data_IF_569913409412
#
_entry.id   IF_569913409412
#
_cell.length_a   1.000
_cell.length_b   1.000
_cell.length_c   1.000
_cell.angle_alpha   90.00
_cell.angle_beta   90.00
_cell.angle_gamma   90.00
#
_symmetry.space_group_name_H-M   'P 1'
#
loop_
_entity.id
_entity.type
_entity.pdbx_description
1 polymer ?
#
# COMPACT_ATOMS: atom_id res chain seq x y z
N UNK A 1 -8.13 13.04 0.34
CA UNK A 1 -7.04 11.76 -0.06
C UNK A 1 -6.83 11.12 1.70
N UNK A 2 -7.17 9.83 1.90
CA UNK A 2 -6.56 9.50 2.83
C UNK A 2 -5.47 9.20 3.11
N UNK A 3 -4.82 9.08 4.24
CA UNK A 3 -3.49 8.93 4.21
C UNK A 3 -2.29 8.25 3.53
N UNK A 4 -3.31 6.92 3.42
CA UNK A 4 -2.68 5.77 2.43
C UNK A 4 -2.47 5.91 1.14
N UNK A 5 -3.43 7.00 0.87
CA UNK A 5 -3.26 7.19 -0.80
C UNK A 5 -2.62 8.07 -1.18
N UNK A 6 -2.21 9.11 -0.24
CA UNK A 6 -0.92 10.00 -0.17
C UNK A 6 0.20 9.28 0.05
N UNK A 7 0.46 8.47 0.99
CA UNK A 7 2.17 7.67 0.92
C UNK A 7 2.11 6.59 -0.20
N UNK A 8 0.69 5.80 -0.98
CA UNK A 8 0.68 5.46 -2.18
C UNK A 8 1.46 6.42 -3.54
N UNK A 9 0.71 7.45 -3.36
CA UNK A 9 1.29 8.79 -4.71
C UNK A 9 2.37 8.97 -4.00
N UNK A 10 3.20 9.38 -3.04
CA UNK A 10 4.35 9.50 -2.66
C UNK A 10 5.45 9.14 -3.77
N UNK A 11 5.46 7.47 -3.15
CA UNK A 11 6.40 5.91 -2.99
C UNK A 11 6.16 6.05 -4.55
N UNK A 12 4.85 6.41 -5.44
CA UNK A 12 4.97 6.31 -6.52
C UNK A 12 5.49 7.23 -7.18
N UNK A 13 5.98 8.55 -6.51
CA UNK A 13 6.40 9.49 -7.62
C UNK A 13 8.51 9.33 -7.33
N UNK A 14 8.38 8.62 -6.45
CA UNK A 14 9.81 8.32 -6.07
C UNK A 14 10.19 7.18 -6.73
N UNK A 15 9.77 6.67 -7.36
CA UNK A 15 10.03 5.24 -7.80
C UNK A 15 10.21 5.70 -9.72
N UNK A 16 8.83 6.63 -10.45
CA UNK A 16 9.01 6.62 -11.53
C UNK A 16 9.94 7.98 -11.68
N UNK A 17 10.37 9.35 -10.46
CA UNK A 17 11.46 9.83 -11.02
C UNK A 17 12.92 8.45 -10.96
N UNK A 18 12.78 7.79 -10.08
CA UNK A 18 14.31 7.24 -10.32
C UNK A 18 13.88 6.42 -11.54
N UNK A 19 12.85 6.08 -11.93
CA UNK A 19 13.45 5.73 -13.75
C UNK A 19 13.74 5.95 -14.42
N UNK A 20 13.22 7.70 -14.38
CA UNK A 20 13.22 9.01 -15.16
C UNK A 20 15.28 9.30 -15.37
N UNK A 21 15.16 9.30 -14.13
CA UNK A 21 17.20 9.47 -14.00
C UNK A 21 18.10 8.59 -14.71
N UNK A 22 17.27 7.13 -14.57
CA UNK A 22 18.17 6.25 -15.10
C UNK A 22 17.74 5.66 -16.57
N UNK A 23 16.70 6.55 -17.25
CA UNK A 23 16.41 6.70 -18.49
C UNK A 23 15.76 5.35 -18.61
N UNK A 24 14.58 4.37 -17.68
CA UNK A 24 14.35 3.72 -18.15
C UNK A 24 12.54 4.10 -18.26
N UNK A 25 12.19 5.09 -17.93
CA UNK A 25 10.99 5.90 -18.10
C UNK A 25 11.53 7.34 -18.81
N UNK A 26 10.55 7.85 -19.78
CA UNK A 26 10.98 9.19 -20.64
C UNK A 26 9.58 10.05 -20.15
N UNK A 27 9.62 11.50 -19.70
CA UNK A 27 8.44 12.27 -20.07
C UNK A 27 7.20 11.67 -20.98
N UNK A 28 7.54 11.28 -22.26
CA UNK A 28 6.90 10.84 -23.11
C UNK A 28 5.75 9.40 -22.99
N UNK A 29 6.19 8.46 -22.01
CA UNK A 29 5.63 7.11 -21.18
C UNK A 29 5.31 7.56 -20.08
N UNK A 30 5.31 8.35 -19.58
CA UNK A 30 5.33 8.32 -18.37
C UNK A 30 3.55 8.11 -17.68
N UNK A 31 2.39 8.91 -18.65
CA UNK A 31 1.07 8.14 -18.36
C UNK A 31 0.93 6.87 -18.55
N UNK A 32 1.65 6.15 -19.44
CA UNK A 32 1.84 4.57 -19.59
C UNK A 32 2.10 3.65 -17.87
N UNK A 33 2.98 4.61 -17.63
CA UNK A 33 3.55 3.79 -16.64
C UNK A 33 2.96 4.42 -14.72
N UNK A 34 2.74 5.70 -14.81
CA UNK A 34 2.58 6.04 -13.57
C UNK A 34 1.18 5.64 -13.02
N UNK A 35 0.28 5.03 -13.49
CA UNK A 35 -1.27 4.44 -12.81
C UNK A 35 -0.72 2.73 -12.61
N UNK A 36 -0.08 2.31 -13.36
CA UNK A 36 0.19 0.83 -13.34
C UNK A 36 1.32 0.63 -11.81
N UNK A 37 1.93 1.67 -11.47
CA UNK A 37 2.74 1.38 -10.30
C UNK A 37 2.25 2.18 -9.16
N UNK A 38 1.21 3.37 -9.49
CA UNK A 38 0.56 3.42 -8.26
C UNK A 38 -0.28 2.79 -7.37
N UNK A 39 -1.14 1.77 -8.30
CA UNK A 39 -1.67 0.76 -8.33
C UNK A 39 -1.68 -0.44 -7.44
N UNK A 40 -0.28 -1.03 -8.05
CA UNK A 40 0.80 -1.81 -7.41
C UNK A 40 1.06 -1.46 -6.04
N UNK A 41 1.60 -0.23 -5.76
CA UNK A 41 2.43 0.32 -4.58
C UNK A 41 0.70 0.36 -3.43
N UNK A 42 -0.22 1.12 -3.97
CA UNK A 42 -1.85 0.79 -3.33
C UNK A 42 -1.91 -0.44 -2.90
N UNK A 43 -1.79 -1.22 -3.52
CA UNK A 43 -2.51 -2.74 -3.44
C UNK A 43 -1.49 -3.61 -2.02
N UNK A 44 -0.22 -3.24 -2.79
CA UNK A 44 0.99 -3.72 -1.46
C UNK A 44 0.65 -3.53 -0.34
N UNK A 45 0.60 -1.40 0.52
CA UNK A 45 0.54 -1.37 1.63
C UNK A 45 -1.64 -1.31 2.22
N UNK A 46 -2.28 -1.68 1.03
CA UNK A 46 -3.75 -2.42 1.84
C UNK A 46 -3.76 -3.38 2.09
N UNK A 47 -3.03 -3.98 1.61
CA UNK A 47 -2.70 -5.86 1.68
C UNK A 47 -2.21 -6.47 3.36
N UNK A 48 -1.41 -5.51 3.82
CA UNK A 48 -1.30 -4.93 5.10
C UNK A 48 -2.00 -4.93 6.32
N UNK A 49 -3.26 -4.03 5.82
CA UNK A 49 -4.57 -3.79 7.05
C UNK A 49 -5.19 -5.18 7.02
N UNK A 50 -5.56 -6.40 6.17
CA UNK A 50 -6.20 -7.16 6.22
C UNK A 50 -5.91 -8.40 6.94
N UNK A 51 -4.31 -8.61 6.70
CA UNK A 51 -3.65 -9.53 7.53
C UNK A 51 -3.44 -8.93 9.06
N UNK A 52 -3.40 -7.59 9.01
CA UNK A 52 -3.85 -6.72 10.38
C UNK A 52 -5.17 -6.59 11.69
N UNK A 53 -6.15 -6.93 10.58
CA UNK A 53 -7.24 -6.62 11.60
C UNK A 53 -7.90 -8.60 11.81
N UNK A 54 -7.66 -9.18 11.01
CA UNK A 54 -7.98 -10.17 10.96
C UNK A 54 -7.15 -10.96 12.32
N UNK A 55 -5.82 -10.88 12.46
CA UNK A 55 -5.19 -10.72 13.57
C UNK A 55 -5.55 -10.24 14.96
N UNK A 56 -6.15 -9.17 14.72
CA UNK A 56 -6.31 -8.33 15.56
C UNK A 56 -7.78 -9.22 16.39
N UNK A 57 -8.69 -9.26 15.27
CA UNK A 57 -10.10 -10.01 15.95
C UNK A 57 -9.66 -11.21 16.20
N UNK A 58 -9.02 -11.68 15.76
CA UNK A 58 -8.41 -13.16 16.24
C UNK A 58 -8.53 -13.36 17.65
N UNK A 59 -7.42 -12.19 18.21
CA UNK A 59 -7.14 -12.08 19.52
C UNK A 59 -8.09 -11.52 20.22
N UNK A 60 -9.16 -10.65 19.75
CA UNK A 60 -10.31 -10.34 20.93
C UNK A 60 -11.31 -11.06 20.61
N UNK A 61 -11.41 -12.49 20.05
CA UNK A 61 -12.30 -13.58 20.24
C UNK A 61 -11.54 -14.47 21.21
N UNK A 62 -10.42 -14.79 21.46
CA UNK A 62 -9.52 -15.83 22.00
C UNK A 62 -9.15 -14.94 23.67
N UNK A 63 -9.51 -13.98 24.07
CA UNK A 63 -9.74 -13.30 25.01
C UNK A 63 -11.28 -13.17 25.79
N UNK A 64 -12.25 -13.08 25.16
CA UNK A 64 -13.56 -13.69 25.65
C UNK A 64 -13.57 -14.75 26.34
N UNK A 65 -12.82 -15.67 26.18
CA UNK A 65 -13.29 -17.18 26.77
C UNK A 65 -13.01 -17.33 28.37
N UNK A 66 -12.54 -16.83 28.91
CA UNK A 66 -12.05 -17.10 30.13
C UNK A 66 -12.38 -15.66 31.09
N UNK A 67 -13.36 -15.77 31.91
CA UNK A 67 -14.02 -15.42 32.83
C UNK A 67 -15.40 -16.15 33.16
N UNK A 68 -15.53 -17.13 33.72
CA UNK A 68 -17.11 -17.50 34.60
C UNK A 68 -16.72 -18.70 35.36
N UNK A 69 -16.22 -18.65 36.31
CA UNK A 69 -15.67 -19.39 36.99
C UNK A 69 -15.05 -18.77 38.75
#
# INVERSE_FOLDING_TARGET
MEKRENMALQVTKEIVVKFVETGRISPGNFTEHFGPIYEEVLRVISRNETAGETREKVRVIAKGGQDNG
#
